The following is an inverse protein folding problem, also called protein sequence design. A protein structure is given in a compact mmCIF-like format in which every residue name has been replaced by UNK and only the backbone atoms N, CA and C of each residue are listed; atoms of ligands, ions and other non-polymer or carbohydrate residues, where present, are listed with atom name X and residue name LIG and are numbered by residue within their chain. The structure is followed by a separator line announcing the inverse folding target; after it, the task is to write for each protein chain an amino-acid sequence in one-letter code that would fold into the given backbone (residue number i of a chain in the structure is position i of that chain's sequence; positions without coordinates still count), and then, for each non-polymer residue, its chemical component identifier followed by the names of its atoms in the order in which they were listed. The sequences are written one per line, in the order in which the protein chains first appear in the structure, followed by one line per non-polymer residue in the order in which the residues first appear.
data_IF_372319078623
#
_entry.id   IF_372319078623
#
_cell.length_a   1.000
_cell.length_b   1.000
_cell.length_c   1.000
_cell.angle_alpha   90.00
_cell.angle_beta   90.00
_cell.angle_gamma   90.00
#
_symmetry.space_group_name_H-M   'P 1'
#
loop_
_entity.id
_entity.type
_entity.pdbx_description
1 polymer ?
#
# COMPACT_ATOMS: atom_id res chain seq x y z
N UNK A 1 44.95 -23.96 -71.57
CA UNK A 1 44.61 -22.66 -71.84
C UNK A 1 43.71 -22.46 -70.56
N UNK A 2 44.14 -23.28 -69.37
CA UNK A 2 43.40 -23.20 -67.94
C UNK A 2 44.59 -22.44 -67.06
N UNK A 3 45.16 -22.11 -67.05
CA UNK A 3 46.89 -22.04 -65.99
C UNK A 3 46.33 -20.26 -65.90
N UNK A 4 45.89 -19.52 -67.12
CA UNK A 4 46.02 -18.00 -67.04
C UNK A 4 44.72 -17.63 -65.83
N UNK A 5 43.52 -18.21 -66.40
CA UNK A 5 42.22 -18.05 -65.37
C UNK A 5 42.18 -18.34 -64.20
N UNK A 6 43.16 -19.18 -63.70
CA UNK A 6 43.40 -19.03 -61.89
C UNK A 6 43.97 -17.96 -61.35
N UNK A 7 44.64 -17.71 -61.98
CA UNK A 7 45.53 -16.15 -61.59
C UNK A 7 44.86 -14.71 -61.95
N UNK A 8 44.19 -14.58 -62.78
CA UNK A 8 43.51 -13.28 -63.01
C UNK A 8 42.39 -13.58 -61.85
N UNK A 9 41.73 -15.03 -61.74
CA UNK A 9 40.92 -14.98 -60.61
C UNK A 9 41.14 -14.44 -59.04
N UNK A 10 42.69 -14.74 -58.78
CA UNK A 10 43.01 -15.07 -57.42
C UNK A 10 43.37 -13.67 -57.25
N UNK A 11 44.03 -12.71 -58.18
CA UNK A 11 44.20 -11.20 -58.51
C UNK A 11 43.12 -10.62 -57.86
N UNK A 12 41.63 -10.65 -59.10
CA UNK A 12 40.73 -10.23 -58.49
C UNK A 12 39.88 -10.26 -57.08
N UNK A 13 39.98 -11.08 -56.48
CA UNK A 13 39.97 -11.48 -55.12
C UNK A 13 40.43 -11.00 -54.21
N UNK A 14 42.24 -10.88 -54.56
CA UNK A 14 42.67 -10.07 -53.86
C UNK A 14 42.71 -8.52 -54.18
N UNK A 15 42.14 -8.15 -54.80
CA UNK A 15 41.85 -6.60 -55.01
C UNK A 15 40.82 -6.40 -54.50
N UNK A 16 39.51 -7.36 -55.03
CA UNK A 16 38.13 -6.76 -54.01
C UNK A 16 38.57 -6.98 -52.37
N UNK A 17 39.49 -7.87 -51.83
CA UNK A 17 39.99 -7.65 -50.10
C UNK A 17 40.17 -6.46 -50.04
N UNK A 18 41.55 -6.18 -50.28
CA UNK A 18 41.92 -4.33 -50.20
C UNK A 18 41.01 -3.75 -50.53
N UNK A 19 40.28 -3.62 -51.51
CA UNK A 19 39.43 -2.52 -51.50
C UNK A 19 38.19 -2.85 -50.52
N UNK A 20 37.70 -3.95 -49.81
CA UNK A 20 37.02 -3.66 -48.82
C UNK A 20 37.76 -3.63 -47.06
N UNK A 21 38.99 -4.19 -47.39
CA UNK A 21 40.00 -3.80 -46.24
C UNK A 21 40.14 -2.11 -45.69
N UNK A 22 40.27 -1.60 -46.90
CA UNK A 22 40.51 -0.10 -47.12
C UNK A 22 39.39 0.45 -46.61
N UNK A 23 38.06 0.12 -46.86
CA UNK A 23 36.76 0.95 -46.43
C UNK A 23 36.91 1.08 -45.05
N UNK A 24 36.88 -0.18 -44.25
CA UNK A 24 36.40 -0.03 -42.81
C UNK A 24 38.18 0.06 -41.94
N UNK A 25 38.33 1.18 -41.92
CA UNK A 25 38.75 1.79 -40.96
C UNK A 25 38.15 2.18 -39.31
N UNK A 26 38.00 1.91 -38.39
CA UNK A 26 37.39 2.33 -37.38
C UNK A 26 37.92 3.32 -37.13
N UNK A 27 37.38 4.49 -37.58
CA UNK A 27 37.28 5.87 -37.05
C UNK A 27 36.87 5.49 -35.59
N UNK A 28 37.61 6.56 -34.77
CA UNK A 28 37.44 6.49 -33.16
C UNK A 28 36.98 7.73 -33.00
N UNK A 29 35.77 8.10 -33.17
CA UNK A 29 35.21 9.52 -32.65
C UNK A 29 35.10 9.47 -31.54
N UNK A 30 35.63 9.96 -30.49
CA UNK A 30 35.63 10.56 -29.40
C UNK A 30 34.56 12.12 -29.28
N UNK A 31 33.37 11.12 -28.56
CA UNK A 31 32.41 11.86 -28.79
C UNK A 31 31.36 12.57 -27.58
N UNK A 32 31.90 13.18 -26.77
CA UNK A 32 31.23 13.82 -25.15
C UNK A 32 29.75 14.38 -25.62
N UNK A 33 28.98 14.00 -24.68
CA UNK A 33 28.04 14.70 -23.73
C UNK A 33 26.61 13.89 -23.35
N UNK A 34 26.70 14.74 -22.22
CA UNK A 34 25.27 13.86 -21.03
C UNK A 34 24.16 14.07 -20.81
N UNK A 35 23.39 13.06 -19.57
CA UNK A 35 22.54 13.45 -19.28
C UNK A 35 21.00 13.24 -19.85
N UNK A 36 19.91 12.01 -19.40
CA UNK A 36 19.23 12.16 -18.49
C UNK A 36 19.22 11.07 -17.12
N UNK A 37 19.72 10.06 -17.18
CA UNK A 37 19.61 8.44 -17.00
C UNK A 37 20.63 8.14 -16.75
N UNK A 38 21.72 8.87 -16.19
CA UNK A 38 23.11 8.10 -15.05
C UNK A 38 24.55 8.38 -16.20
N UNK A 39 24.99 9.00 -17.01
CA UNK A 39 26.50 8.60 -17.35
C UNK A 39 26.70 9.97 -18.11
N UNK A 40 28.31 10.22 -18.01
CA UNK A 40 29.54 10.20 -17.64
C UNK A 40 30.45 11.43 -18.37
N UNK A 41 31.53 11.92 -17.36
CA UNK A 41 32.50 13.31 -17.94
C UNK A 41 33.37 12.85 -17.89
N UNK A 42 34.75 13.76 -18.54
CA UNK A 42 35.74 14.00 -18.20
C UNK A 42 36.57 15.01 -19.12
N UNK A 43 36.58 16.32 -18.61
CA UNK A 43 37.51 17.43 -17.90
C UNK A 43 38.33 18.08 -19.47
N UNK A 44 37.97 19.15 -19.43
CA UNK A 44 38.74 20.74 -18.60
C UNK A 44 37.25 21.52 -18.52
N UNK A 45 37.88 22.60 -17.99
CA UNK A 45 37.54 23.96 -17.89
C UNK A 45 36.20 24.37 -17.79
N UNK A 46 35.18 24.68 -16.74
CA UNK A 46 33.89 25.18 -16.52
C UNK A 46 34.33 26.32 -15.16
N UNK A 47 35.24 26.72 -15.27
CA UNK A 47 34.90 27.87 -14.44
C UNK A 47 34.01 29.04 -15.10
N UNK A 48 33.33 29.41 -14.08
CA UNK A 48 32.23 30.71 -14.55
C UNK A 48 31.21 29.95 -14.99
N UNK A 49 30.21 29.39 -14.57
CA UNK A 49 28.91 29.48 -14.42
C UNK A 49 27.98 28.67 -13.42
N UNK A 50 28.68 28.54 -12.12
CA UNK A 50 27.92 28.27 -10.85
C UNK A 50 27.45 28.73 -9.75
N UNK A 51 26.77 29.61 -10.34
CA UNK A 51 26.19 30.75 -9.28
C UNK A 51 24.99 30.98 -9.55
N UNK A 52 24.48 30.60 -10.79
CA UNK A 52 22.67 31.11 -10.95
C UNK A 52 21.91 29.92 -10.32
N UNK A 53 22.29 29.13 -10.00
CA UNK A 53 21.06 27.86 -8.96
C UNK A 53 21.87 27.18 -8.05
N UNK A 54 21.86 27.87 -6.88
CA UNK A 54 22.13 27.68 -5.76
C UNK A 54 20.16 27.53 -5.61
N UNK A 55 20.28 26.14 -6.17
CA UNK A 55 19.03 25.55 -5.51
C UNK A 55 18.97 25.04 -3.73
N UNK A 56 19.09 26.01 -3.18
CA UNK A 56 18.91 26.49 -2.12
C UNK A 56 18.08 25.13 -0.90
N UNK A 57 19.00 24.48 -0.43
CA UNK A 57 18.20 23.10 0.64
C UNK A 57 16.21 23.06 0.74
N UNK A 58 15.91 23.39 -0.32
CA UNK A 58 14.23 23.93 -0.27
C UNK A 58 13.73 22.06 0.38
N UNK A 59 14.58 20.82 -0.13
CA UNK A 59 14.20 19.54 0.57
C UNK A 59 14.72 18.88 1.77
N UNK A 60 15.73 19.99 2.39
CA UNK A 60 16.71 19.37 3.58
C UNK A 60 15.52 19.03 4.70
N UNK A 61 14.86 19.81 4.61
CA UNK A 61 13.36 19.87 5.57
C UNK A 61 12.72 18.02 5.92
N UNK A 62 12.71 17.91 4.64
CA UNK A 62 11.91 16.61 4.31
C UNK A 62 12.38 15.58 3.91
N UNK A 63 13.78 15.56 3.88
CA UNK A 63 14.99 14.44 3.79
C UNK A 63 14.85 14.43 5.22
N UNK A 64 15.37 15.22 6.20
CA UNK A 64 15.46 15.09 7.70
C UNK A 64 14.38 13.92 7.97
N UNK A 65 13.32 14.45 7.66
CA UNK A 65 11.85 14.00 8.18
C UNK A 65 11.65 12.32 7.51
N UNK A 66 12.19 12.23 6.39
CA UNK A 66 12.22 10.78 6.09
C UNK A 66 13.14 10.03 6.74
N UNK A 67 14.55 10.44 6.85
CA UNK A 67 15.34 9.88 7.52
C UNK A 67 15.11 9.69 9.20
N UNK A 68 14.29 10.46 9.78
CA UNK A 68 14.11 10.25 11.57
C UNK A 68 12.75 8.95 11.34
N UNK A 69 12.09 9.35 10.22
CA UNK A 69 10.84 8.52 10.06
C UNK A 69 11.11 6.77 10.01
N UNK A 70 12.74 6.74 9.08
CA UNK A 70 12.62 5.71 8.44
C UNK A 70 13.54 4.98 9.81
N UNK A 71 14.52 5.93 10.70
CA UNK A 71 15.06 5.35 11.93
C UNK A 71 14.64 4.73 12.69
N UNK A 72 13.04 5.88 13.10
CA UNK A 72 11.78 5.01 14.10
C UNK A 72 10.66 3.81 13.63
N UNK A 73 10.87 3.97 12.08
CA UNK A 73 10.05 3.18 11.41
C UNK A 73 10.32 1.74 12.15
N UNK A 74 9.33 0.72 12.87
CA UNK A 74 9.81 -0.76 12.79
C UNK A 74 8.63 -1.33 12.18
N UNK A 75 9.14 -2.59 11.35
CA UNK A 75 8.98 -3.33 10.81
C UNK A 75 7.68 -3.93 10.83
N UNK A 76 6.26 -4.23 10.48
CA UNK A 76 4.95 -5.22 11.44
C UNK A 76 5.17 -6.37 10.88
N UNK A 77 5.24 -7.26 11.94
CA UNK A 77 5.22 -8.95 11.40
C UNK A 77 3.99 -8.99 11.43
N UNK A 78 3.10 -10.09 10.07
CA UNK A 78 1.67 -10.21 9.94
C UNK A 78 1.37 -11.78 10.04
N UNK A 79 1.81 -12.82 10.29
CA UNK A 79 1.83 -14.00 10.16
C UNK A 79 1.12 -14.07 11.46
N UNK A 80 0.70 -13.55 12.31
CA UNK A 80 -0.38 -13.84 13.30
C UNK A 80 -1.63 -12.75 13.52
N UNK A 81 -1.69 -11.94 12.43
CA UNK A 81 -2.82 -11.17 12.88
C UNK A 81 -2.44 -9.80 14.05
N UNK A 82 -1.16 -9.57 14.68
CA UNK A 82 -0.98 -9.23 15.84
C UNK A 82 -0.39 -7.53 15.35
N UNK A 83 -0.15 -7.05 14.24
CA UNK A 83 -0.15 -5.81 13.66
C UNK A 83 -0.71 -5.11 13.53
N UNK A 84 -2.31 -5.13 14.33
CA UNK A 84 -3.00 -4.16 14.20
C UNK A 84 -3.67 -4.78 15.64
N UNK A 85 -3.07 -5.14 16.16
CA UNK A 85 -3.83 -5.65 17.57
C UNK A 85 -4.04 -4.59 18.55
N UNK A 86 -2.80 -3.37 18.83
CA UNK A 86 -2.65 -1.76 19.37
C UNK A 86 -4.29 -1.09 18.82
N UNK A 87 -4.28 -1.38 17.63
CA UNK A 87 -5.30 -0.26 17.57
C UNK A 87 -6.73 -1.09 18.04
N UNK A 88 -6.71 -2.44 18.33
CA UNK A 88 -8.27 -3.26 18.78
C UNK A 88 -8.45 -2.83 19.98
N UNK A 89 -7.05 -3.43 20.75
CA UNK A 89 -6.88 -2.89 22.02
C UNK A 89 -7.43 -1.19 22.47
N UNK A 90 -6.75 -0.31 21.93
CA UNK A 90 -7.76 1.07 22.11
C UNK A 90 -8.89 1.21 21.91
N UNK A 91 -9.61 0.47 21.21
CA UNK A 91 -10.60 1.11 20.67
C UNK A 91 -12.04 0.06 21.35
N UNK A 92 -11.54 -1.22 22.39
CA UNK A 92 -12.00 -1.67 23.23
C UNK A 92 -11.95 -1.61 24.85
N UNK A 93 -10.43 -0.69 24.93
CA UNK A 93 -10.42 -0.18 26.24
C UNK A 93 -11.32 0.15 26.81
N UNK A 94 -12.58 1.51 26.44
CA UNK A 94 -13.88 1.88 26.77
C UNK A 94 -14.53 0.93 27.65
N UNK A 95 -14.68 0.00 26.52
CA UNK A 95 -15.24 -1.30 27.55
C UNK A 95 -14.91 -2.33 28.64
N UNK A 96 -13.01 -2.35 28.37
CA UNK A 96 -12.79 -3.16 29.09
C UNK A 96 -12.57 -2.14 30.48
N UNK A 97 -11.79 -1.25 30.31
CA UNK A 97 -11.63 -0.25 31.68
C UNK A 97 -12.93 0.69 32.13
N UNK A 98 -13.34 1.79 31.87
CA UNK A 98 -14.17 2.32 31.88
C UNK A 98 -15.87 1.66 32.33
N UNK A 99 -16.52 1.10 31.16
CA UNK A 99 -17.89 0.93 31.61
C UNK A 99 -18.03 -0.90 31.77
N UNK A 100 -17.01 -1.71 31.60
CA UNK A 100 -17.44 -2.70 31.80
C UNK A 100 -17.83 -3.77 31.21
N UNK A 101 -19.18 -3.57 31.06
CA UNK A 101 -20.10 -4.10 30.12
C UNK A 101 -20.80 -3.53 28.95
N UNK A 102 -21.00 -4.18 27.88
CA UNK A 102 -22.30 -3.43 27.00
C UNK A 102 -23.60 -3.97 27.49
N UNK A 103 -24.56 -3.20 27.56
CA UNK A 103 -25.58 -3.27 28.09
C UNK A 103 -26.05 -3.42 26.83
N UNK A 104 -27.65 -3.92 27.24
CA UNK A 104 -28.99 -4.04 26.09
C UNK A 104 -29.24 -2.81 25.42
N UNK A 105 -29.48 -1.93 26.42
CA UNK A 105 -29.82 -0.24 26.17
C UNK A 105 -29.18 0.68 25.23
N UNK A 106 -28.02 0.30 25.85
CA UNK A 106 -26.72 0.35 24.61
C UNK A 106 -27.11 0.24 23.39
N UNK A 107 -27.11 -1.31 23.03
CA UNK A 107 -27.06 -1.65 21.82
C UNK A 107 -28.56 -1.46 21.05
N UNK A 108 -29.57 -1.32 21.85
CA UNK A 108 -30.90 -0.86 21.52
C UNK A 108 -30.67 0.81 21.01
N UNK A 109 -29.64 1.76 21.30
CA UNK A 109 -29.64 2.99 21.26
C UNK A 109 -28.55 2.59 20.31
N UNK A 110 -27.72 1.95 19.63
CA UNK A 110 -26.10 1.76 18.87
C UNK A 110 -27.82 1.55 17.27
N UNK A 111 -28.25 0.27 17.44
CA UNK A 111 -29.29 -0.03 16.42
C UNK A 111 -29.63 0.76 15.83
N UNK A 112 -30.16 2.42 15.90
CA UNK A 112 -30.60 3.67 15.59
C UNK A 112 -29.46 4.19 14.56
N UNK A 113 -28.61 3.94 14.54
CA UNK A 113 -27.25 4.56 14.41
C UNK A 113 -26.25 3.62 12.87
N UNK A 114 -26.75 2.42 12.82
CA UNK A 114 -26.54 1.30 11.71
C UNK A 114 -27.07 0.11 11.60
N UNK A 115 -26.86 -0.61 11.42
CA UNK A 115 -27.39 -2.12 10.82
C UNK A 115 -26.91 -3.40 12.06
N UNK A 116 -28.12 -3.42 12.61
CA UNK A 116 -28.02 -4.53 13.87
C UNK A 116 -27.64 -5.73 13.24
N UNK A 117 -26.74 -6.82 13.86
CA UNK A 117 -26.23 -8.24 13.37
C UNK A 117 -26.23 -8.81 14.77
N UNK A 118 -26.51 -9.71 14.22
CA UNK A 118 -26.75 -11.09 15.61
C UNK A 118 -26.52 -12.19 15.10
N UNK A 119 -25.17 -12.65 16.01
CA UNK A 119 -24.90 -14.29 15.72
C UNK A 119 -26.01 -15.65 16.96
N UNK A 120 -26.22 -16.48 16.52
CA UNK A 120 -27.08 -17.29 17.18
C UNK A 120 -26.37 -19.11 16.78
N UNK A 121 -26.18 -19.65 17.58
CA UNK A 121 -25.83 -20.95 17.06
C UNK A 121 -25.06 -21.24 15.70
N UNK A 122 -23.61 -20.45 15.69
CA UNK A 122 -23.01 -19.95 14.07
C UNK A 122 -24.20 -19.39 13.05
N UNK A 123 -25.38 -18.90 13.04
CA UNK A 123 -25.82 -18.40 12.55
C UNK A 123 -26.32 -17.09 12.14
N UNK A 124 -26.00 -16.24 11.22
CA UNK A 124 -25.67 -15.05 11.19
C UNK A 124 -27.53 -14.39 10.83
N UNK A 125 -27.72 -13.88 11.55
CA UNK A 125 -29.05 -12.56 11.90
C UNK A 125 -28.76 -10.90 10.80
N UNK A 126 -29.25 -10.81 10.42
CA UNK A 126 -29.09 -9.00 10.11
C UNK A 126 -30.60 -8.18 10.21
N UNK A 127 -31.06 -7.67 10.41
CA UNK A 127 -32.31 -6.32 10.38
C UNK A 127 -32.17 -6.21 8.85
N UNK A 128 -33.31 -6.61 8.42
CA UNK A 128 -34.10 -6.38 7.12
C UNK A 128 -33.82 -5.33 6.26
N UNK A 129 -33.53 -4.52 6.70
CA UNK A 129 -33.54 -2.84 6.01
C UNK A 129 -31.94 -3.08 6.23
N UNK A 130 -30.87 -2.62 5.04
CA UNK A 130 -29.41 -2.25 4.86
C UNK A 130 -29.42 -1.15 3.58
N UNK A 131 -29.16 0.07 4.47
CA UNK A 131 -29.18 1.29 3.52
C UNK A 131 -28.26 0.79 2.22
N UNK A 132 -27.60 0.69 1.99
CA UNK A 132 -26.30 0.23 1.27
C UNK A 132 -25.90 -1.00 1.13
N UNK A 133 -26.74 -2.27 0.18
CA UNK A 133 -27.24 -3.43 0.05
C UNK A 133 -25.53 -4.19 0.15
N UNK A 134 -24.32 -3.65 -1.00
CA UNK A 134 -23.49 -4.09 -1.34
C UNK A 134 -22.59 -3.71 -0.45
N UNK A 135 -22.37 -2.88 0.64
CA UNK A 135 -21.23 -2.50 1.67
C UNK A 135 -21.77 -3.84 2.79
N UNK A 136 -23.36 -3.98 2.94
CA UNK A 136 -23.73 -5.34 4.34
C UNK A 136 -22.98 -6.59 3.43
N UNK A 137 -23.59 -6.97 2.27
CA UNK A 137 -22.61 -8.31 1.82
C UNK A 137 -21.11 -8.45 1.59
N UNK A 138 -20.21 -7.15 1.61
CA UNK A 138 -19.13 -7.36 1.56
C UNK A 138 -18.58 -7.21 3.27
N UNK A 139 -19.53 -6.81 3.76
CA UNK A 139 -19.53 -7.21 5.44
C UNK A 139 -19.81 -8.63 5.10
N UNK A 140 -20.85 -9.65 5.22
CA UNK A 140 -21.51 -10.65 5.48
C UNK A 140 -20.26 -11.48 4.62
N UNK A 141 -19.86 -11.19 3.65
CA UNK A 141 -19.06 -12.06 2.79
C UNK A 141 -17.31 -12.33 3.86
N UNK A 142 -17.38 -11.75 4.73
CA UNK A 142 -15.94 -12.18 5.48
C UNK A 142 -17.06 -12.92 6.75
N UNK A 143 -17.77 -12.37 7.36
CA UNK A 143 -18.41 -12.68 8.56
C UNK A 143 -18.65 -14.65 8.34
N UNK A 144 -19.29 -14.61 7.40
CA UNK A 144 -19.76 -15.86 7.00
C UNK A 144 -18.21 -17.06 7.07
N UNK A 145 -17.15 -16.48 6.90
CA UNK A 145 -16.20 -17.26 6.21
C UNK A 145 -15.69 -17.29 7.95
N UNK A 146 -16.25 -17.02 9.09
CA UNK A 146 -15.17 -17.22 10.53
C UNK A 146 -16.51 -17.59 11.65
N UNK A 147 -17.49 -17.48 10.96
CA UNK A 147 -18.72 -17.72 11.72
C UNK A 147 -18.81 -18.97 12.96
N UNK A 148 -18.30 -20.10 12.08
CA UNK A 148 -18.15 -21.43 12.85
C UNK A 148 -17.20 -21.43 14.50
N UNK A 149 -16.37 -20.10 14.40
CA UNK A 149 -15.50 -19.61 15.22
C UNK A 149 -15.95 -18.84 16.05
N UNK A 150 -17.14 -17.73 15.86
CA UNK A 150 -17.37 -16.55 16.73
C UNK A 150 -18.47 -16.99 17.66
N UNK A 151 -18.51 -16.85 18.92
CA UNK A 151 -19.72 -17.51 19.85
C UNK A 151 -21.48 -16.73 19.70
N UNK A 152 -21.49 -17.06 20.37
CA UNK A 152 -23.23 -16.02 20.34
C UNK A 152 -22.74 -14.94 20.44
N UNK A 153 -23.38 -13.29 19.85
CA UNK A 153 -23.07 -11.83 20.30
C UNK A 153 -24.00 -10.96 19.24
N UNK A 154 -23.93 -10.07 19.34
CA UNK A 154 -25.25 -9.21 18.90
C UNK A 154 -23.90 -7.85 18.56
N UNK A 155 -24.47 -7.22 16.88
CA UNK A 155 -23.07 -5.92 17.23
C UNK A 155 -24.12 -4.96 16.08
N UNK A 156 -23.54 -3.83 16.22
CA UNK A 156 -24.00 -3.11 14.95
C UNK A 156 -22.78 -2.51 14.22
N UNK A 157 -22.64 -2.37 12.79
CA UNK A 157 -22.09 -2.04 12.23
C UNK A 157 -22.97 -0.65 11.40
N UNK A 158 -22.01 0.10 11.40
CA UNK A 158 -22.65 1.50 10.50
C UNK A 158 -21.78 1.22 9.32
N UNK A 159 -22.92 1.47 8.51
CA UNK A 159 -22.40 0.92 7.08
C UNK A 159 -21.59 1.94 6.18
N UNK A 160 -21.96 4.09 6.44
CA UNK A 160 -22.20 5.01 6.26
C UNK A 160 -20.56 5.45 6.29
N UNK A 161 -20.40 6.12 5.52
CA UNK A 161 -18.68 6.68 5.40
C UNK A 161 -18.36 7.81 6.07
N UNK A 162 -19.43 8.09 7.44
CA UNK A 162 -18.68 9.03 8.38
C UNK A 162 -19.53 8.80 9.60
N UNK A 163 -18.55 8.84 10.80
CA UNK A 163 -18.33 8.08 12.24
C UNK A 163 -19.88 8.56 13.04
N UNK A 164 -21.03 7.59 13.33
CA UNK A 164 -21.79 7.86 14.19
C UNK A 164 -21.94 8.29 15.36
N UNK A 165 -21.03 8.29 16.05
CA UNK A 165 -20.31 8.30 17.53
C UNK A 165 -19.42 9.79 17.69
N UNK A 166 -19.83 10.83 18.39
CA UNK A 166 -18.87 12.20 18.55
C UNK A 166 -17.94 11.23 19.93
N UNK A 167 -17.06 11.90 20.27
CA UNK A 167 -16.27 11.89 21.88
C UNK A 167 -16.87 12.75 22.67
N UNK A 168 -18.11 13.38 22.65
CA UNK A 168 -18.88 13.99 23.91
C UNK A 168 -19.81 13.45 24.24
N UNK A 169 -19.91 12.42 23.58
CA UNK A 169 -21.54 11.55 24.31
C UNK A 169 -20.85 10.54 24.84
N UNK A 170 -21.87 9.90 24.95
CA UNK A 170 -21.76 8.38 25.90
C UNK A 170 -21.09 7.25 24.40
N UNK A 171 -20.40 6.84 25.09
CA UNK A 171 -19.67 5.69 24.45
C UNK A 171 -21.13 4.70 23.67
N UNK A 172 -20.97 4.61 22.69
CA UNK A 172 -21.88 3.21 21.68
C UNK A 172 -21.51 2.40 20.98
N UNK A 173 -21.66 0.97 21.40
CA UNK A 173 -20.71 0.17 20.90
C UNK A 173 -21.26 -0.13 19.53
N UNK A 174 -20.74 0.60 18.54
CA UNK A 174 -20.86 0.84 16.86
C UNK A 174 -19.48 0.72 16.51
N UNK A 175 -19.62 -0.10 15.63
CA UNK A 175 -18.77 -0.81 14.33
C UNK A 175 -18.31 0.32 13.45
N UNK A 176 -17.60 0.97 12.76
CA UNK A 176 -17.45 2.07 11.59
C UNK A 176 -16.32 1.46 10.85
N UNK A 177 -16.22 1.86 9.58
CA UNK A 177 -15.02 1.85 8.59
C UNK A 177 -13.91 2.70 9.21
N UNK A 178 -14.36 4.40 9.28
CA UNK A 178 -13.28 5.07 9.37
C UNK A 178 -13.91 5.89 10.82
N UNK A 179 -12.85 6.88 11.03
CA UNK A 179 -13.11 7.30 12.49
C UNK A 179 -11.96 8.56 12.52
N UNK A 180 -12.66 9.98 13.42
CA UNK A 180 -11.66 10.94 13.34
C UNK A 180 -10.77 10.54 14.52
N UNK A 181 -9.60 11.02 14.64
CA UNK A 181 -8.58 11.21 15.70
C UNK A 181 -9.37 11.06 17.17
N UNK A 182 -10.25 11.87 17.10
CA UNK A 182 -11.08 12.13 18.53
C UNK A 182 -12.55 11.49 18.73
N UNK A 183 -12.62 10.34 18.36
CA UNK A 183 -14.36 9.65 18.31
C UNK A 183 -13.57 8.51 19.15
N UNK A 184 -14.30 8.11 20.30
CA UNK A 184 -13.78 7.21 21.02
C UNK A 184 -14.05 5.21 20.34
N UNK A 185 -14.75 5.00 19.69
CA UNK A 185 -15.35 3.95 19.41
C UNK A 185 -14.82 3.74 17.61
N UNK A 186 -14.06 2.40 17.60
CA UNK A 186 -14.14 2.27 15.74
C UNK A 186 -13.16 0.39 16.33
N UNK A 187 -14.24 -0.36 16.22
CA UNK A 187 -13.52 -1.26 15.40
C UNK A 187 -13.44 -1.16 13.77
N UNK A 188 -12.31 -1.32 12.95
CA UNK A 188 -12.08 -1.32 11.76
C UNK A 188 -12.78 -2.62 11.33
N UNK A 189 -13.88 -2.47 10.57
CA UNK A 189 -14.61 -3.54 9.89
C UNK A 189 -14.06 -4.04 9.11
N UNK A 190 -13.30 -3.14 7.93
CA UNK A 190 -12.37 -3.73 6.78
C UNK A 190 -11.30 -4.42 7.62
N UNK A 191 -10.61 -4.44 8.55
CA UNK A 191 -9.22 -4.94 9.21
C UNK A 191 -9.32 -6.29 9.96
N UNK A 192 -10.59 -6.52 10.46
CA UNK A 192 -10.60 -7.69 10.84
C UNK A 192 -10.78 -9.03 10.03
N UNK A 193 -11.05 -8.32 8.63
CA UNK A 193 -11.26 -9.70 7.56
C UNK A 193 -10.23 -9.64 6.52
N UNK A 194 -9.07 -8.46 6.24
CA UNK A 194 -8.32 -9.37 5.50
C UNK A 194 -7.68 -10.61 6.33
N UNK A 195 -7.68 -11.50 5.08
CA UNK A 195 -7.35 -12.67 5.35
C UNK A 195 -5.73 -12.98 6.27
N UNK A 196 -5.99 -12.95 7.69
CA UNK A 196 -5.37 -13.12 8.63
C UNK A 196 -5.30 -14.86 8.61
N UNK A 197 -4.45 -15.52 7.57
CA UNK A 197 -4.86 -16.68 7.53
C UNK A 197 -4.28 -17.56 8.46
N UNK A 198 -4.66 -17.35 9.67
CA UNK A 198 -4.46 -18.43 11.12
C UNK A 198 -4.50 -19.88 10.55
N UNK A 199 -2.69 -20.17 10.60
CA UNK A 199 -3.04 -21.71 9.50
C UNK A 199 -3.22 -22.64 10.97
N UNK A 200 -4.60 -23.28 10.83
CA UNK A 200 -5.31 -24.40 11.93
C UNK A 200 -5.25 -25.43 10.88
#
# INVERSE_FOLDING_TARGET
MAADYRRVSFLLFISFIIVWGLIVLPTSADQETCLKDGTCKTETQATEEKSKYKKGNKWEKYLKLIREANKKHKKCHQANCTCHEGVIDSDLWVWEKEKKVINREQIAEARKKGVYYQIVSHKLYRDSSCMFPARCNGVEHFLLKIIKDLPDMEFVINIQDYPKVPKFFDPLPIFSFSKKVFSKILFPFLFLFYPCKTNV
#
